data_IF_597625712196
#
_entry.id   IF_597625712196
#
_cell.length_a   1.000
_cell.length_b   1.000
_cell.length_c   1.000
_cell.angle_alpha   90.00
_cell.angle_beta   90.00
_cell.angle_gamma   90.00
#
_symmetry.space_group_name_H-M   'P 1'
#
loop_
_entity.id
_entity.type
_entity.pdbx_description
1 polymer ?
#
# COMPACT_ATOMS: atom_id res chain seq x y z
N UNK A 1 -19.94 -10.58 -29.66
CA UNK A 1 -19.68 -10.75 -27.89
C UNK A 1 -19.15 -9.63 -27.60
N UNK A 2 -20.36 -8.46 -26.33
CA UNK A 2 -19.90 -7.41 -25.95
C UNK A 2 -19.07 -7.96 -24.59
N UNK A 3 -17.96 -7.08 -23.93
CA UNK A 3 -17.23 -7.96 -22.92
C UNK A 3 -17.75 -7.43 -21.77
N UNK A 4 -18.46 -7.57 -21.06
CA UNK A 4 -18.53 -6.94 -19.80
C UNK A 4 -17.58 -6.50 -19.17
N UNK A 5 -17.69 -4.66 -18.90
CA UNK A 5 -16.70 -3.81 -18.49
C UNK A 5 -17.02 -3.86 -16.68
N UNK A 6 -15.76 -4.08 -15.82
CA UNK A 6 -15.72 -4.01 -14.71
C UNK A 6 -15.59 -2.57 -14.33
N UNK A 7 -16.02 -1.67 -13.30
CA UNK A 7 -15.04 -0.95 -12.70
C UNK A 7 -14.22 -1.14 -11.67
N UNK A 8 -12.88 -0.11 -11.78
CA UNK A 8 -11.34 -0.93 -11.16
C UNK A 8 -12.36 -0.57 -9.42
N UNK A 9 -13.35 0.20 -8.98
CA UNK A 9 -13.54 0.21 -8.08
C UNK A 9 -14.42 -1.28 -7.62
N UNK A 10 -15.45 -1.53 -8.28
CA UNK A 10 -16.18 -2.43 -8.04
C UNK A 10 -15.09 -3.67 -7.80
N UNK A 11 -14.20 -4.09 -8.67
CA UNK A 11 -13.18 -4.94 -8.62
C UNK A 11 -12.24 -5.12 -7.28
N UNK A 12 -12.06 -4.05 -6.65
CA UNK A 12 -11.05 -3.66 -5.50
C UNK A 12 -12.60 -4.27 -4.37
N UNK A 13 -13.19 -3.72 -4.63
CA UNK A 13 -14.34 -4.39 -3.21
C UNK A 13 -15.11 -5.77 -3.60
N UNK A 14 -14.84 -6.34 -4.60
CA UNK A 14 -15.10 -7.65 -4.69
C UNK A 14 -14.38 -8.70 -4.30
N UNK A 15 -12.51 -8.08 -4.56
CA UNK A 15 -11.78 -8.92 -4.25
C UNK A 15 -11.26 -8.46 -2.55
N UNK A 16 -11.39 -7.47 -1.77
CA UNK A 16 -11.50 -6.95 0.01
C UNK A 16 -12.64 -7.97 -0.01
N UNK A 17 -13.70 -8.25 -0.07
CA UNK A 17 -15.02 -8.80 0.18
C UNK A 17 -14.79 -10.68 0.37
N UNK A 18 -13.81 -10.52 -1.01
CA UNK A 18 -13.32 -12.48 -1.09
C UNK A 18 -12.30 -12.97 0.13
N UNK A 19 -11.40 -11.91 0.09
CA UNK A 19 -10.32 -12.42 0.62
C UNK A 19 -10.90 -12.02 2.17
N UNK A 20 -11.63 -11.38 3.10
CA UNK A 20 -12.58 -11.22 4.20
C UNK A 20 -13.10 -12.93 4.33
N UNK A 21 -13.95 -13.01 3.32
CA UNK A 21 -14.76 -13.92 3.10
C UNK A 21 -14.23 -15.47 3.08
N UNK A 22 -13.09 -15.40 2.73
CA UNK A 22 -12.45 -16.56 2.38
C UNK A 22 -12.91 -17.55 1.28
N UNK A 23 -13.86 -16.76 0.69
CA UNK A 23 -15.34 -18.04 -0.21
C UNK A 23 -15.61 -17.16 -1.57
N UNK A 24 -15.13 -17.40 -2.30
CA UNK A 24 -15.42 -16.59 -3.67
C UNK A 24 -16.48 -16.99 -4.15
N UNK A 25 -17.03 -17.71 -4.21
CA UNK A 25 -18.50 -17.87 -4.79
C UNK A 25 -19.49 -17.56 -4.17
N UNK A 26 -19.49 -17.55 -2.85
CA UNK A 26 -20.44 -16.35 -2.27
C UNK A 26 -20.63 -15.10 -2.81
N UNK A 27 -19.54 -14.68 -2.70
CA UNK A 27 -19.19 -12.81 -3.18
C UNK A 27 -19.50 -12.75 -4.44
N UNK A 28 -19.04 -14.00 -5.44
CA UNK A 28 -19.79 -13.76 -6.82
C UNK A 28 -20.72 -13.78 -7.25
N UNK A 29 -21.92 -14.45 -6.52
CA UNK A 29 -23.28 -14.77 -6.47
C UNK A 29 -24.02 -13.18 -6.25
N UNK A 30 -23.18 -12.71 -4.76
CA UNK A 30 -23.40 -11.10 -4.40
C UNK A 30 -23.73 -10.10 -5.25
N UNK A 31 -22.75 -10.37 -6.11
CA UNK A 31 -22.07 -8.96 -7.00
C UNK A 31 -22.37 -9.76 -8.75
N UNK A 32 -23.54 -10.23 -8.87
CA UNK A 32 -23.31 -10.77 -10.14
C UNK A 32 -22.48 -11.21 -11.25
N UNK A 33 -21.51 -11.72 -10.59
CA UNK A 33 -20.03 -12.01 -11.39
C UNK A 33 -20.00 -13.53 -11.49
N UNK A 34 -19.06 -14.15 -12.67
CA UNK A 34 -18.56 -15.04 -12.22
C UNK A 34 -17.59 -15.41 -11.85
N UNK A 35 -18.11 -17.11 -10.53
CA UNK A 35 -16.81 -17.11 -9.78
C UNK A 35 -15.28 -17.81 -10.14
N UNK A 36 -15.69 -17.81 -11.09
CA UNK A 36 -13.84 -18.11 -11.74
C UNK A 36 -13.50 -16.67 -12.03
N UNK A 37 -14.43 -15.83 -12.32
CA UNK A 37 -13.59 -14.11 -12.34
C UNK A 37 -13.08 -13.56 -11.04
N UNK A 38 -14.15 -13.96 -10.30
CA UNK A 38 -13.28 -13.39 -8.69
C UNK A 38 -12.33 -14.20 -8.31
N UNK A 39 -12.17 -15.65 -8.38
CA UNK A 39 -11.18 -16.03 -8.13
C UNK A 39 -10.17 -15.74 -8.72
N UNK A 40 -10.08 -15.43 -9.81
CA UNK A 40 -9.05 -15.21 -10.56
C UNK A 40 -8.31 -13.68 -10.27
N UNK A 41 -9.44 -13.00 -9.77
CA UNK A 41 -9.05 -11.22 -9.51
C UNK A 41 -7.81 -11.37 -7.77
N UNK A 42 -8.43 -11.89 -7.31
CA UNK A 42 -8.49 -12.78 -5.99
C UNK A 42 -6.60 -12.84 -5.71
N UNK A 43 -6.42 -14.13 -6.33
CA UNK A 43 -5.62 -14.54 -6.63
C UNK A 43 -4.34 -13.52 -7.85
N UNK A 44 -4.81 -12.75 -8.57
CA UNK A 44 -3.70 -11.75 -9.03
C UNK A 44 -3.83 -11.07 -8.28
N UNK A 45 -4.43 -10.53 -7.15
CA UNK A 45 -4.23 -9.22 -6.21
C UNK A 45 -3.25 -9.47 -5.44
N UNK A 46 -3.83 -10.82 -4.80
CA UNK A 46 -2.54 -11.49 -3.59
C UNK A 46 -1.45 -11.93 -4.11
N UNK A 47 -1.18 -12.11 -5.32
CA UNK A 47 0.41 -12.41 -5.75
C UNK A 47 1.09 -10.79 -6.61
N UNK A 48 0.39 -10.47 -7.15
CA UNK A 48 0.68 -9.39 -7.74
C UNK A 48 0.09 -7.49 -7.57
N UNK A 49 -0.72 -7.43 -6.74
CA UNK A 49 -1.32 -6.15 -6.37
C UNK A 49 -1.88 -5.39 -7.18
N UNK A 50 -2.20 -6.54 -8.15
CA UNK A 50 -3.50 -6.32 -9.42
C UNK A 50 -4.36 -7.03 -10.15
N UNK A 51 -5.15 -6.29 -10.84
CA UNK A 51 -6.60 -7.22 -10.81
C UNK A 51 -6.08 -8.22 -11.94
N UNK A 52 -5.23 -7.72 -13.08
CA UNK A 52 -4.72 -8.73 -14.45
C UNK A 52 -3.70 -9.37 -14.09
N UNK A 53 -3.43 -10.70 -14.58
CA UNK A 53 -2.29 -11.30 -14.79
C UNK A 53 -1.28 -10.67 -15.34
N UNK A 54 -0.50 -10.01 -14.37
CA UNK A 54 1.46 -9.74 -14.96
C UNK A 54 1.66 -10.48 -15.70
N UNK A 55 2.26 -10.64 -16.72
CA UNK A 55 3.09 -11.41 -17.84
C UNK A 55 4.23 -11.66 -16.97
N UNK A 56 4.86 -12.28 -16.31
CA UNK A 56 5.88 -11.96 -15.30
C UNK A 56 6.81 -13.45 -16.29
N UNK A 57 7.67 -13.08 -16.51
CA UNK A 57 8.95 -13.83 -16.77
C UNK A 57 9.46 -14.90 -14.94
N UNK A 58 9.51 -15.83 -15.26
CA UNK A 58 9.19 -16.77 -13.70
C UNK A 58 10.77 -16.20 -12.86
N UNK A 59 10.63 -15.64 -11.56
CA UNK A 59 11.70 -15.47 -10.87
C UNK A 59 11.62 -14.26 -10.57
N UNK A 60 11.07 -12.97 -10.50
CA UNK A 60 10.96 -11.64 -9.51
C UNK A 60 10.01 -11.61 -8.61
N UNK A 61 10.26 -11.47 -7.48
CA UNK A 61 9.43 -10.87 -6.63
C UNK A 61 9.11 -9.60 -6.78
N UNK A 62 7.80 -9.18 -7.05
CA UNK A 62 6.77 -8.27 -6.74
C UNK A 62 7.85 -6.52 -6.71
N UNK A 63 8.38 -6.69 -7.94
CA UNK A 63 8.50 -4.99 -8.71
C UNK A 63 7.44 -4.67 -9.75
N UNK A 64 6.28 -3.90 -8.78
CA UNK A 64 5.85 -3.24 -9.92
C UNK A 64 6.46 -2.33 -9.87
N UNK A 65 6.55 -1.90 -11.49
CA UNK A 65 7.24 -0.76 -12.18
C UNK A 65 6.49 -0.41 -12.88
N UNK A 66 5.34 0.65 -11.97
CA UNK A 66 4.37 1.39 -12.18
C UNK A 66 5.02 2.85 -12.28
N UNK A 67 4.85 3.71 -13.48
CA UNK A 67 6.11 5.05 -12.95
C UNK A 67 5.07 5.88 -11.62
N UNK A 68 4.08 5.19 -10.86
CA UNK A 68 3.71 5.72 -9.59
C UNK A 68 4.29 5.33 -8.53
N UNK A 69 5.13 4.20 -8.44
CA UNK A 69 6.02 3.13 -7.82
C UNK A 69 6.88 4.09 -7.22
N UNK A 70 7.84 4.85 -8.96
CA UNK A 70 8.68 5.66 -8.40
C UNK A 70 8.34 7.09 -8.35
N UNK A 71 7.46 7.46 -7.99
CA UNK A 71 6.95 8.70 -7.34
C UNK A 71 6.82 8.65 -6.14
N UNK A 72 6.32 7.23 -5.60
CA UNK A 72 6.08 7.43 -4.20
C UNK A 72 7.22 6.80 -3.57
N UNK A 73 8.15 6.27 -4.30
CA UNK A 73 9.72 6.38 -3.70
C UNK A 73 10.52 7.21 -3.39
N UNK A 74 10.06 7.92 -4.26
CA UNK A 74 10.95 9.56 -4.04
C UNK A 74 10.10 10.33 -2.91
N UNK A 75 8.72 10.49 -3.01
CA UNK A 75 8.32 11.14 -2.13
C UNK A 75 8.76 10.52 -0.51
N UNK A 76 8.75 9.04 -0.07
CA UNK A 76 9.32 8.19 0.47
C UNK A 76 10.52 8.82 1.17
N UNK A 77 11.63 9.12 0.10
CA UNK A 77 12.84 9.57 0.17
C UNK A 77 12.75 11.14 1.08
N UNK A 78 12.24 11.91 0.63
CA UNK A 78 11.92 13.30 0.93
C UNK A 78 10.90 13.17 1.75
N UNK A 79 10.48 12.25 2.29
CA UNK A 79 9.59 12.49 3.33
C UNK A 79 10.81 11.95 5.07
N UNK A 80 11.53 10.98 4.69
CA UNK A 80 12.39 10.64 5.29
C UNK A 80 13.36 11.35 5.31
N UNK A 81 13.94 12.64 5.04
CA UNK A 81 14.94 13.24 5.13
C UNK A 81 14.12 14.95 5.80
N UNK A 82 13.23 15.05 5.88
CA UNK A 82 12.07 16.07 6.44
C UNK A 82 12.26 15.08 8.09
N UNK A 83 11.99 13.90 8.15
CA UNK A 83 11.51 13.45 8.96
C UNK A 83 13.16 13.31 10.13
N UNK A 84 14.24 13.27 9.61
CA UNK A 84 15.38 13.50 9.77
C UNK A 84 15.92 14.96 10.68
N UNK A 85 15.85 15.84 9.37
CA UNK A 85 16.27 16.96 10.05
C UNK A 85 15.02 17.90 11.34
N UNK A 86 14.03 17.41 10.91
CA UNK A 86 12.92 17.31 12.31
C UNK A 86 13.49 16.79 13.74
N UNK A 87 13.81 15.20 13.57
CA UNK A 87 14.53 14.64 14.93
C UNK A 87 15.49 15.61 15.32
N UNK A 88 17.04 15.89 14.26
CA UNK A 88 18.04 16.90 14.66
C UNK A 88 17.40 17.54 15.67
N UNK A 89 16.46 18.70 14.88
CA UNK A 89 16.08 20.00 15.65
C UNK A 89 15.61 19.92 16.99
N UNK A 90 14.66 18.50 17.55
CA UNK A 90 14.40 18.18 18.40
C UNK A 90 15.27 17.81 19.17
N UNK A 91 16.15 17.33 18.73
CA UNK A 91 17.72 16.67 19.99
C UNK A 91 18.73 18.16 20.09
N UNK A 92 18.52 19.13 19.14
CA UNK A 92 19.08 20.38 19.33
C UNK A 92 18.38 21.09 20.67
N UNK A 93 16.92 20.84 20.03
CA UNK A 93 16.66 21.93 21.33
C UNK A 93 16.51 21.32 22.58
N UNK A 94 16.39 19.80 22.88
CA UNK A 94 16.46 19.04 23.76
C UNK A 94 18.11 19.44 24.88
N UNK A 95 18.91 19.35 23.82
CA UNK A 95 20.16 19.71 24.55
C UNK A 95 20.19 21.12 25.20
N UNK A 96 19.60 22.02 24.56
CA UNK A 96 19.91 23.34 25.12
C UNK A 96 19.31 23.90 26.09
N UNK A 97 17.63 22.88 26.46
CA UNK A 97 16.93 23.07 27.62
C UNK A 97 17.15 22.43 28.73
N UNK A 98 18.27 21.20 28.27
CA UNK A 98 19.34 20.46 29.63
C UNK A 98 20.34 21.49 29.91
N UNK A 99 20.70 22.14 28.76
CA UNK A 99 22.02 22.99 29.52
C UNK A 99 21.31 23.98 30.00
N UNK A 100 20.57 24.53 29.49
CA UNK A 100 19.84 25.81 30.27
C UNK A 100 19.45 25.56 32.07
N UNK A 101 18.99 24.43 31.86
CA UNK A 101 18.11 23.55 33.13
C UNK A 101 19.36 23.61 34.17
N UNK A 102 20.64 23.21 33.72
CA UNK A 102 21.82 22.64 34.43
C UNK A 102 22.60 24.35 34.94
N UNK A 103 22.33 25.35 33.94
CA UNK A 103 22.90 26.67 34.42
C UNK A 103 22.10 27.24 35.33
N UNK A 104 20.63 26.68 35.90
CA UNK A 104 20.16 27.58 37.03
C UNK A 104 19.81 26.70 38.26
N UNK A 105 21.10 26.07 38.98
CA UNK A 105 20.57 25.64 40.36
C UNK A 105 19.57 26.49 40.97
N UNK A 106 17.97 25.85 41.39
CA UNK A 106 17.42 26.45 42.14
C UNK A 106 17.66 26.63 43.40
N UNK A 107 18.43 27.79 43.68
CA UNK A 107 18.69 28.14 45.39
C UNK A 107 17.71 27.99 46.15
#
# INVERSE_FOLDING_TARGET
MTKKQYSPEMRMQIVKETLETGNASIVARRHEVAPSLVARWAKCYKRYGTFYPQKGVPGTNGTGTSPDYKRMAQENEQLKKLLGEKDLEIDILRDLLKKTNQLWPIK
#
